data_IF_893339180196
#
_entry.id   IF_893339180196
#
_cell.length_a   1.000
_cell.length_b   1.000
_cell.length_c   1.000
_cell.angle_alpha   90.00
_cell.angle_beta   90.00
_cell.angle_gamma   90.00
#
_symmetry.space_group_name_H-M   'P 1'
#
loop_
_entity.id
_entity.type
_entity.pdbx_description
1 polymer ?
#
# COMPACT_ATOMS: atom_id res chain seq x y z
N UNK A 1 -12.50 28.36 13.57
CA UNK A 1 -11.78 28.76 14.62
C UNK A 1 -10.71 27.39 15.29
N UNK A 2 -10.69 26.25 14.45
CA UNK A 2 -9.06 25.05 14.61
C UNK A 2 -9.44 24.40 13.66
N UNK A 3 -8.68 24.62 12.67
CA UNK A 3 -8.06 24.02 11.22
C UNK A 3 -6.84 24.01 11.94
N UNK A 4 -6.00 22.58 11.54
CA UNK A 4 -4.96 22.12 12.11
C UNK A 4 -4.38 22.60 10.48
N UNK A 5 -3.81 23.98 10.71
CA UNK A 5 -3.26 24.26 9.85
C UNK A 5 -1.34 24.18 9.80
N UNK A 6 -0.77 24.20 8.50
CA UNK A 6 0.18 23.63 7.82
C UNK A 6 1.52 23.47 8.79
N UNK A 7 1.31 24.78 10.15
CA UNK A 7 2.29 24.99 10.95
C UNK A 7 2.04 24.42 12.29
N UNK A 8 0.73 23.97 12.12
CA UNK A 8 0.28 23.14 13.66
C UNK A 8 0.91 21.41 13.17
N UNK A 9 0.83 21.40 12.46
CA UNK A 9 1.26 20.09 11.40
C UNK A 9 2.82 19.68 11.19
N UNK A 10 3.64 20.85 10.96
CA UNK A 10 4.73 20.75 10.90
C UNK A 10 5.67 20.72 12.68
N UNK A 11 4.74 21.31 13.45
CA UNK A 11 5.37 21.36 14.92
C UNK A 11 5.17 19.36 15.44
N UNK A 12 3.62 19.57 14.91
CA UNK A 12 3.34 17.61 15.55
C UNK A 12 4.52 17.20 14.81
N UNK A 13 5.08 17.01 13.98
CA UNK A 13 5.64 16.34 13.04
C UNK A 13 7.24 16.27 13.09
N UNK A 14 7.60 17.62 13.70
CA UNK A 14 9.25 17.98 14.75
C UNK A 14 9.14 17.05 16.14
N UNK A 15 8.25 16.91 16.96
CA UNK A 15 7.81 16.15 18.06
C UNK A 15 7.96 14.34 17.77
N UNK A 16 7.26 14.12 16.75
CA UNK A 16 7.09 13.26 16.12
C UNK A 16 8.78 12.52 16.00
N UNK A 17 9.31 13.56 15.08
CA UNK A 17 10.70 13.09 14.84
C UNK A 17 11.49 13.46 15.75
N UNK A 18 11.93 14.15 17.00
CA UNK A 18 12.12 13.88 18.12
C UNK A 18 12.11 12.83 18.95
N UNK A 19 10.65 12.26 19.18
CA UNK A 19 10.56 10.89 19.73
C UNK A 19 11.35 9.81 19.26
N UNK A 20 10.71 9.66 17.48
CA UNK A 20 11.04 7.96 17.16
C UNK A 20 12.51 8.20 16.41
N UNK A 21 12.87 9.66 16.11
CA UNK A 21 14.07 9.80 15.22
C UNK A 21 13.69 9.77 13.82
N UNK A 22 14.60 10.56 13.03
CA UNK A 22 14.34 11.23 11.41
C UNK A 22 14.02 10.11 10.64
N UNK A 23 14.82 8.73 11.13
CA UNK A 23 15.02 7.39 10.19
C UNK A 23 13.99 6.38 10.76
N UNK A 24 13.51 6.63 11.76
CA UNK A 24 12.78 5.52 12.19
C UNK A 24 10.83 5.45 10.90
N UNK A 25 10.80 6.79 11.18
CA UNK A 25 9.46 7.25 10.05
C UNK A 25 9.44 6.78 8.65
N UNK A 26 11.15 7.10 7.38
CA UNK A 26 11.07 6.54 6.47
C UNK A 26 11.03 4.79 6.12
N UNK A 27 11.69 4.09 7.29
CA UNK A 27 12.05 2.92 7.80
C UNK A 27 11.04 1.58 7.63
N UNK A 28 9.93 2.65 8.67
CA UNK A 28 8.48 1.86 8.72
C UNK A 28 7.74 2.06 7.09
N UNK A 29 7.78 3.80 6.78
CA UNK A 29 7.06 3.34 5.41
C UNK A 29 7.61 2.64 4.48
N UNK A 30 8.64 2.53 4.37
CA UNK A 30 9.22 1.20 3.67
C UNK A 30 8.86 -0.12 4.14
N UNK A 31 9.06 -0.05 4.96
CA UNK A 31 8.11 -2.05 5.14
C UNK A 31 7.32 -1.98 5.15
N UNK A 32 6.17 -1.23 5.47
CA UNK A 32 4.80 -1.18 5.64
C UNK A 32 4.35 -1.25 4.00
N UNK A 33 5.20 0.12 3.12
CA UNK A 33 4.73 -0.15 1.66
C UNK A 33 5.47 -0.80 0.76
N UNK A 34 6.58 -1.96 1.05
CA UNK A 34 6.90 -3.00 0.89
C UNK A 34 5.95 -4.58 1.09
N UNK A 35 5.27 -4.11 2.14
CA UNK A 35 4.48 -5.23 2.70
C UNK A 35 3.10 -4.99 1.64
N UNK A 36 2.18 -3.81 1.59
CA UNK A 36 1.13 -3.32 0.59
C UNK A 36 1.34 -3.58 -0.76
N UNK A 37 2.54 -3.30 -1.55
CA UNK A 37 2.90 -3.68 -2.12
C UNK A 37 3.13 -5.65 -2.75
N UNK A 38 3.50 -6.09 -2.00
CA UNK A 38 3.65 -7.44 -2.41
C UNK A 38 2.04 -8.04 -1.90
N UNK A 39 1.30 -7.47 -0.99
CA UNK A 39 0.10 -8.25 -0.98
C UNK A 39 -0.90 -7.66 -2.11
N UNK A 40 -0.89 -6.55 -2.94
CA UNK A 40 -1.75 -5.94 -3.99
C UNK A 40 -1.11 -6.64 -4.77
N UNK A 41 -0.19 -7.01 -5.10
CA UNK A 41 0.68 -8.05 -6.22
C UNK A 41 -0.17 -9.10 -5.61
N UNK A 42 -0.25 -10.05 -4.76
CA UNK A 42 -0.86 -11.48 -4.67
C UNK A 42 -2.40 -11.48 -4.81
N UNK A 43 -2.83 -10.14 -4.18
CA UNK A 43 -4.42 -10.06 -4.70
C UNK A 43 -4.56 -10.35 -6.34
N UNK A 44 -4.04 -9.12 -7.15
CA UNK A 44 -4.47 -8.96 -8.20
C UNK A 44 -3.68 -10.20 -9.33
N UNK A 45 -2.68 -10.93 -8.71
CA UNK A 45 -2.50 -12.15 -9.47
C UNK A 45 -3.57 -13.40 -8.89
N UNK A 46 -3.86 -13.44 -7.92
CA UNK A 46 -5.44 -14.46 -7.78
C UNK A 46 -6.54 -14.28 -8.22
N UNK A 47 -6.98 -13.10 -8.21
CA UNK A 47 -7.62 -12.20 -9.30
C UNK A 47 -7.44 -12.41 -10.89
N UNK A 48 -6.44 -12.18 -11.25
CA UNK A 48 -5.99 -12.77 -12.43
C UNK A 48 -5.84 -14.31 -13.12
N UNK A 49 -5.56 -15.17 -12.19
CA UNK A 49 -5.79 -16.45 -12.22
C UNK A 49 -7.18 -16.95 -12.25
N UNK A 50 -8.31 -16.68 -11.37
CA UNK A 50 -9.54 -16.50 -11.36
C UNK A 50 -10.02 -16.37 -13.39
N UNK A 51 -9.78 -15.25 -13.78
CA UNK A 51 -9.89 -14.76 -14.81
C UNK A 51 -9.04 -14.99 -16.28
N UNK A 52 -8.41 -16.03 -15.58
CA UNK A 52 -7.67 -16.68 -16.86
C UNK A 52 -8.08 -18.41 -17.30
N UNK A 53 -8.42 -18.69 -15.89
CA UNK A 53 -9.05 -20.13 -15.53
C UNK A 53 -10.45 -20.14 -16.55
N UNK A 54 -11.53 -19.12 -16.08
CA UNK A 54 -12.73 -19.17 -17.32
C UNK A 54 -12.21 -18.40 -18.94
N UNK A 55 -11.44 -17.92 -18.93
CA UNK A 55 -11.02 -17.55 -20.56
C UNK A 55 -10.99 -19.08 -21.22
N UNK A 56 -9.95 -20.09 -20.79
CA UNK A 56 -9.33 -20.86 -20.80
C UNK A 56 -10.39 -22.23 -21.06
N UNK A 57 -12.03 -22.21 -20.51
CA UNK A 57 -12.50 -23.06 -20.95
C UNK A 57 -13.72 -22.89 -22.00
N UNK A 58 -13.86 -21.65 -22.67
CA UNK A 58 -14.60 -21.10 -23.75
C UNK A 58 -14.36 -21.75 -24.76
N UNK A 59 -12.72 -21.92 -25.30
CA UNK A 59 -12.19 -22.62 -26.34
C UNK A 59 -12.21 -23.90 -26.42
N UNK A 60 -12.51 -24.75 -25.65
CA UNK A 60 -12.55 -25.84 -25.78
C UNK A 60 -13.96 -26.76 -25.76
N UNK A 61 -15.21 -25.91 -25.72
CA UNK A 61 -16.53 -26.19 -26.12
C UNK A 61 -17.27 -25.85 -27.11
N UNK A 62 -16.28 -25.14 -28.48
CA UNK A 62 -16.82 -24.75 -29.42
C UNK A 62 -16.22 -25.92 -30.54
N UNK A 63 -15.20 -26.48 -30.56
CA UNK A 63 -14.72 -27.80 -31.32
C UNK A 63 -15.34 -29.03 -31.36
#
# INVERSE_FOLDING_TARGET
MFGLGYQELLLILVIVLILFGANRLPELARSLGSSVKEFKKGVTEASKDESTAAAKKEDEKKA
#
